data_IF_295947093440
#
_entry.id   IF_295947093440
#
_cell.length_a   1.000
_cell.length_b   1.000
_cell.length_c   1.000
_cell.angle_alpha   90.00
_cell.angle_beta   90.00
_cell.angle_gamma   90.00
#
_symmetry.space_group_name_H-M   'P 1'
#
loop_
_entity.id
_entity.type
_entity.pdbx_description
1 polymer ?
#
# COMPACT_ATOMS: atom_id res chain seq x y z
N UNK A 1 -4.43 -27.53 4.38
CA UNK A 1 -5.49 -26.98 4.93
C UNK A 1 -6.38 -25.98 4.06
N UNK A 2 -7.15 -26.46 2.92
CA UNK A 2 -8.36 -24.98 2.60
C UNK A 2 -8.69 -24.59 3.55
N UNK A 3 -8.71 -23.31 3.31
CA UNK A 3 -9.33 -22.07 4.16
C UNK A 3 -10.79 -22.35 4.03
N UNK A 4 -12.23 -23.39 4.56
CA UNK A 4 -13.21 -23.05 3.88
C UNK A 4 -14.08 -21.71 4.16
N UNK A 5 -13.51 -20.61 4.66
CA UNK A 5 -14.00 -19.52 4.61
C UNK A 5 -13.41 -17.97 3.91
N UNK A 6 -12.46 -18.90 2.75
CA UNK A 6 -11.99 -18.01 2.21
C UNK A 6 -12.84 -17.83 0.80
N UNK A 7 -13.78 -16.48 1.01
CA UNK A 7 -14.22 -16.78 -0.12
C UNK A 7 -13.99 -15.09 -1.33
N UNK A 8 -13.54 -14.12 -0.79
CA UNK A 8 -12.59 -13.02 -0.72
C UNK A 8 -11.91 -13.06 -1.89
N UNK A 9 -11.77 -12.86 -3.29
CA UNK A 9 -11.27 -12.51 -4.48
C UNK A 9 -9.79 -11.61 -4.55
N UNK A 10 -9.04 -11.72 -5.15
CA UNK A 10 -7.97 -10.32 -4.94
C UNK A 10 -8.77 -9.19 -5.75
N UNK A 11 -9.90 -9.07 -6.06
CA UNK A 11 -10.24 -7.93 -6.85
C UNK A 11 -11.27 -7.74 -6.47
N UNK A 12 -12.23 -8.63 -5.66
CA UNK A 12 -12.70 -7.93 -4.33
C UNK A 12 -12.75 -7.26 -3.22
N UNK A 13 -11.57 -7.42 -2.90
CA UNK A 13 -10.36 -7.16 -1.86
C UNK A 13 -10.10 -5.49 -2.31
N UNK A 14 -9.35 -5.07 -3.68
CA UNK A 14 -9.20 -4.28 -4.41
C UNK A 14 -10.50 -3.31 -4.37
N UNK A 15 -11.67 -3.87 -4.85
CA UNK A 15 -12.74 -3.13 -4.75
C UNK A 15 -13.05 -2.47 -3.53
N UNK A 16 -12.71 -3.62 -2.20
CA UNK A 16 -13.34 -3.15 -0.99
C UNK A 16 -12.56 -2.28 -0.90
N UNK A 17 -11.29 -1.85 -0.58
CA UNK A 17 -10.15 -1.16 -0.32
C UNK A 17 -10.29 0.34 -1.30
N UNK A 18 -10.59 0.29 -2.46
CA UNK A 18 -11.44 1.47 -3.78
C UNK A 18 -12.29 2.28 -2.63
N UNK A 19 -13.16 1.13 -2.23
CA UNK A 19 -14.77 2.25 -1.72
C UNK A 19 -14.43 2.92 -0.63
N UNK A 20 -13.49 1.78 0.50
CA UNK A 20 -13.02 2.63 1.75
C UNK A 20 -12.02 4.02 1.21
N UNK A 21 -11.53 3.78 -0.02
CA UNK A 21 -10.50 5.25 -0.17
C UNK A 21 -11.68 5.87 -0.45
N UNK A 22 -12.36 5.93 -1.57
CA UNK A 22 -13.25 7.24 -1.09
C UNK A 22 -14.30 7.51 -0.66
N UNK A 23 -14.67 6.80 0.60
CA UNK A 23 -15.05 7.27 1.84
C UNK A 23 -14.24 7.88 2.74
N UNK A 24 -12.71 7.92 2.70
CA UNK A 24 -12.19 8.37 3.65
C UNK A 24 -11.53 9.97 2.93
N UNK A 25 -11.91 9.75 1.70
CA UNK A 25 -11.51 11.11 1.23
C UNK A 25 -12.32 12.03 1.20
N UNK A 26 -13.87 11.63 0.85
CA UNK A 26 -15.34 11.58 1.25
C UNK A 26 -15.13 12.33 2.48
N UNK A 27 -14.81 12.00 3.50
CA UNK A 27 -15.10 12.44 4.84
C UNK A 27 -14.14 13.30 5.16
N UNK A 28 -13.29 13.48 4.47
CA UNK A 28 -12.17 14.75 4.79
C UNK A 28 -12.63 15.45 3.87
N UNK A 29 -13.19 15.88 2.80
CA UNK A 29 -13.12 17.14 1.55
C UNK A 29 -14.64 17.13 2.01
N UNK A 30 -15.23 16.42 1.75
CA UNK A 30 -17.15 16.72 2.28
C UNK A 30 -17.97 16.49 2.98
N UNK A 31 -17.82 15.72 3.98
CA UNK A 31 -17.91 15.66 5.51
C UNK A 31 -17.34 15.44 6.31
N UNK A 32 -16.56 16.23 6.94
CA UNK A 32 -15.21 16.38 8.26
C UNK A 32 -16.07 16.08 9.46
N UNK A 33 -17.17 16.43 9.66
CA UNK A 33 -17.91 15.59 10.70
C UNK A 33 -18.29 14.45 10.74
N UNK A 34 -18.15 13.80 10.11
CA UNK A 34 -18.78 12.33 10.24
C UNK A 34 -17.36 10.81 9.93
N UNK A 35 -17.05 11.19 11.35
CA UNK A 35 -15.79 10.29 11.68
C UNK A 35 -16.01 8.69 11.13
N UNK A 36 -16.88 8.03 11.16
CA UNK A 36 -17.26 6.78 10.58
C UNK A 36 -16.92 6.83 8.66
N UNK A 37 -16.78 7.64 8.41
CA UNK A 37 -16.36 7.49 7.03
C UNK A 37 -14.48 7.92 7.13
N UNK A 38 -14.19 7.90 7.89
CA UNK A 38 -12.51 8.24 8.29
C UNK A 38 -12.62 6.91 8.69
N UNK A 39 -13.22 6.34 9.49
CA UNK A 39 -12.31 4.93 10.13
C UNK A 39 -13.01 3.64 9.50
N UNK A 40 -13.89 3.99 9.06
CA UNK A 40 -13.90 3.01 7.45
C UNK A 40 -13.31 3.09 6.27
N UNK A 41 -12.68 4.12 6.04
CA UNK A 41 -11.58 4.55 4.92
C UNK A 41 -9.91 3.97 5.76
N UNK A 42 -10.10 4.04 6.45
CA UNK A 42 -8.75 2.83 7.12
C UNK A 42 -8.01 1.81 7.03
N UNK A 43 -9.54 1.28 6.41
CA UNK A 43 -9.32 -0.43 5.34
C UNK A 43 -8.79 -0.22 4.24
N UNK A 44 -8.80 0.89 3.07
CA UNK A 44 -8.28 1.07 2.08
C UNK A 44 -6.64 0.52 2.49
N UNK A 45 -5.35 1.16 2.83
CA UNK A 45 -4.47 1.51 3.19
C UNK A 45 -3.95 -0.24 2.86
N UNK A 46 -4.09 -0.57 4.40
CA UNK A 46 -3.78 -2.32 4.87
C UNK A 46 -4.20 -3.37 3.33
N UNK A 47 -5.06 -3.13 3.20
CA UNK A 47 -5.74 -3.92 1.65
C UNK A 47 -4.93 -3.39 0.35
N UNK A 48 -4.54 -2.46 -0.16
CA UNK A 48 -3.58 -2.41 -0.78
C UNK A 48 -2.10 -2.66 -0.50
N UNK A 49 -1.84 -2.35 0.54
CA UNK A 49 -0.59 -2.89 1.19
C UNK A 49 -0.16 -4.51 1.13
N UNK A 50 -1.00 -5.01 1.55
CA UNK A 50 -1.05 -6.42 1.37
C UNK A 50 -1.01 -6.57 -0.44
N UNK A 51 -1.87 -6.40 -1.36
CA UNK A 51 -2.01 -6.43 -2.64
C UNK A 51 -0.51 -5.95 -3.05
N UNK A 52 -0.11 -5.07 -2.71
CA UNK A 52 1.38 -4.42 -3.30
C UNK A 52 2.80 -5.93 -3.18
N UNK A 53 2.46 -6.28 -1.53
CA UNK A 53 3.33 -7.61 -2.02
C UNK A 53 2.53 -8.54 -2.17
N UNK A 54 2.03 -8.47 -3.00
CA UNK A 54 1.45 -10.01 -3.57
C UNK A 54 2.02 -9.25 -5.17
N UNK A 55 1.04 -8.38 -5.58
CA UNK A 55 2.05 -8.18 -6.77
C UNK A 55 3.06 -8.13 -7.21
N UNK A 56 4.13 -7.97 -6.11
CA UNK A 56 5.65 -8.14 -6.23
C UNK A 56 6.04 -9.30 -6.01
N UNK A 57 5.66 -10.31 -5.55
CA UNK A 57 5.47 -11.74 -5.50
C UNK A 57 4.85 -12.73 -7.13
N UNK A 58 3.99 -11.94 -7.89
CA UNK A 58 3.58 -12.61 -8.78
C UNK A 58 3.76 -11.91 -9.92
N UNK A 59 4.11 -10.69 -10.06
CA UNK A 59 4.77 -9.98 -11.55
C UNK A 59 5.74 -10.51 -12.28
N UNK A 60 6.06 -10.58 -13.49
CA UNK A 60 6.96 -11.27 -14.46
C UNK A 60 7.50 -9.95 -14.51
N UNK A 61 7.30 -8.79 -15.12
CA UNK A 61 8.20 -7.89 -15.14
C UNK A 61 8.38 -6.34 -14.08
N UNK A 62 8.65 -7.48 -13.08
CA UNK A 62 9.49 -6.22 -12.36
C UNK A 62 9.44 -4.72 -12.76
N UNK A 63 10.44 -4.32 -13.59
CA UNK A 63 10.50 -2.84 -13.59
C UNK A 63 9.22 -2.66 -14.22
N UNK A 64 9.16 -2.56 -15.05
CA UNK A 64 7.19 -2.53 -15.59
C UNK A 64 6.12 -2.45 -14.56
N UNK A 65 6.39 -3.19 -13.87
CA UNK A 65 5.29 -3.03 -12.53
C UNK A 65 6.05 -1.40 -11.23
N UNK A 66 7.14 -1.71 -11.19
CA UNK A 66 7.70 -0.34 -10.80
C UNK A 66 7.19 0.92 -11.38
N UNK A 67 7.50 0.87 -12.82
CA UNK A 67 7.57 2.33 -13.38
C UNK A 67 5.80 2.72 -13.82
N UNK A 68 5.05 2.24 -13.89
CA UNK A 68 3.68 1.83 -13.69
C UNK A 68 3.10 2.96 -12.49
N UNK A 69 3.38 2.05 -11.34
CA UNK A 69 3.13 2.51 -9.86
C UNK A 69 3.73 3.60 -9.89
N UNK A 70 4.82 4.20 -10.11
CA UNK A 70 5.71 5.24 -9.62
C UNK A 70 5.55 6.18 -10.94
N UNK A 71 5.34 6.21 -12.27
CA UNK A 71 4.62 6.73 -13.24
C UNK A 71 3.52 8.10 -13.04
N UNK A 72 2.31 6.75 -12.12
CA UNK A 72 1.27 7.35 -12.10
C UNK A 72 0.94 7.77 -10.70
N UNK A 73 1.57 7.88 -9.89
CA UNK A 73 2.52 8.21 -8.38
C UNK A 73 2.91 9.82 -8.65
N UNK A 74 3.82 9.61 -9.69
CA UNK A 74 4.50 11.13 -9.76
C UNK A 74 3.89 11.83 -10.67
N UNK A 75 2.97 11.29 -12.02
CA UNK A 75 1.68 12.12 -12.32
C UNK A 75 0.98 13.04 -11.42
N UNK A 76 0.49 12.03 -10.47
CA UNK A 76 -0.75 12.75 -9.53
C UNK A 76 -0.27 13.52 -8.70
N UNK A 77 0.88 13.27 -8.52
CA UNK A 77 1.76 14.29 -7.15
C UNK A 77 2.33 15.81 -8.36
N UNK A 78 2.57 15.48 -9.57
CA UNK A 78 2.34 16.88 -10.27
C UNK A 78 1.74 17.44 -10.29
N UNK A 79 0.54 17.02 -10.70
CA UNK A 79 -1.16 17.55 -10.48
C UNK A 79 -1.49 18.51 -9.27
N UNK A 80 -0.98 17.26 -8.19
CA UNK A 80 -1.50 17.98 -7.15
C UNK A 80 -0.59 19.26 -6.80
N UNK A 81 0.29 18.79 -6.97
CA UNK A 81 1.56 20.11 -6.92
C UNK A 81 1.24 21.79 -7.55
N UNK A 82 1.00 21.32 -8.82
CA UNK A 82 0.41 22.64 -9.52
C UNK A 82 -1.12 23.38 -8.93
N UNK A 83 -1.91 22.26 -8.30
CA UNK A 83 -3.07 22.89 -8.21
C UNK A 83 -3.02 23.51 -6.64
N UNK A 84 -2.17 22.81 -5.34
CA UNK A 84 -2.36 23.29 -4.29
C UNK A 84 -1.05 23.75 -3.70
N UNK A 85 0.32 23.61 -4.17
CA UNK A 85 1.89 24.25 -3.94
C UNK A 85 1.85 23.04 -2.97
N UNK A 86 1.72 22.15 -2.66
CA UNK A 86 2.19 21.26 -1.10
C UNK A 86 2.73 19.93 -1.99
N UNK A 87 3.66 20.18 -1.50
CA UNK A 87 4.76 18.70 -1.95
C UNK A 87 4.31 17.50 -1.01
N UNK A 88 3.70 17.35 -0.15
CA UNK A 88 3.09 16.03 0.11
C UNK A 88 2.66 14.89 -0.68
N UNK A 89 3.59 14.38 -0.14
CA UNK A 89 3.84 12.68 -1.30
C UNK A 89 2.76 11.77 -1.28
N UNK A 90 2.27 11.38 -1.80
CA UNK A 90 1.25 10.33 -2.10
C UNK A 90 1.26 8.90 -2.29
N UNK A 91 0.39 8.48 -1.68
CA UNK A 91 0.49 6.99 -1.51
C UNK A 91 0.95 5.91 -2.53
N UNK A 92 0.69 6.57 -3.61
CA UNK A 92 2.04 5.26 -4.57
C UNK A 92 3.16 5.58 -4.76
N UNK A 93 3.38 7.01 -4.13
CA UNK A 93 5.31 6.60 -4.09
C UNK A 93 5.66 6.30 -2.84
N UNK A 94 4.46 6.19 -1.76
CA UNK A 94 5.17 5.18 -0.46
C UNK A 94 5.14 4.05 -0.87
N UNK A 95 4.00 3.45 -1.88
CA UNK A 95 3.71 1.90 -2.10
C UNK A 95 5.59 2.15 -3.08
N UNK A 96 5.63 2.76 -4.44
CA UNK A 96 6.73 2.57 -4.68
C UNK A 96 8.34 2.78 -3.86
N UNK A 97 8.44 3.47 -2.90
CA UNK A 97 9.45 3.21 -2.02
C UNK A 97 9.31 1.66 -1.42
N UNK A 98 8.55 1.04 -1.24
CA UNK A 98 7.68 -0.22 -0.56
C UNK A 98 8.49 -1.10 -1.59
N UNK A 99 8.08 -0.93 -2.95
CA UNK A 99 8.31 -1.89 -4.18
C UNK A 99 9.95 -1.95 -3.92
N UNK A 100 10.47 -0.93 -4.28
CA UNK A 100 12.07 -0.61 -4.29
C UNK A 100 12.32 -2.04 -2.99
N UNK A 101 11.88 -1.96 -2.04
CA UNK A 101 13.00 -2.31 -0.39
C UNK A 101 12.34 -4.20 -0.62
N UNK A 102 11.07 -4.25 -1.69
CA UNK A 102 10.30 -5.46 -1.61
C UNK A 102 11.56 -6.53 -2.66
N UNK A 103 11.91 -5.86 -3.56
CA UNK A 103 12.72 -6.14 -5.06
C UNK A 103 14.25 -6.42 -4.48
N UNK A 104 14.66 -5.79 -3.67
CA UNK A 104 15.67 -5.57 -2.80
C UNK A 104 15.92 -7.33 -1.75
N UNK A 105 14.98 -7.14 -1.17
CA UNK A 105 14.73 -8.32 -0.41
C UNK A 105 14.39 -9.43 -0.96
N UNK A 106 14.06 -9.64 -1.80
CA UNK A 106 13.79 -10.67 -3.17
C UNK A 106 15.24 -11.17 -3.48
N UNK A 107 16.33 -10.31 -4.11
CA UNK A 107 17.17 -10.25 -4.90
C UNK A 107 17.98 -10.71 -3.87
N UNK A 108 18.18 -10.33 -2.47
CA UNK A 108 19.09 -10.73 -1.28
C UNK A 108 18.92 -12.34 -0.77
N UNK A 109 17.36 -12.79 -0.78
CA UNK A 109 16.77 -14.10 -0.17
C UNK A 109 17.15 -15.33 -1.37
N UNK A 110 17.14 -15.03 -2.75
CA UNK A 110 17.64 -15.87 -3.80
C UNK A 110 19.19 -16.49 -3.84
N UNK A 111 20.13 -15.43 -3.55
CA UNK A 111 21.30 -15.16 -3.63
C UNK A 111 22.13 -15.86 -3.02
N UNK A 112 23.11 -17.09 -2.88
CA UNK A 112 23.44 -18.25 -2.81
C UNK A 112 24.94 -17.74 -2.34
N UNK A 113 25.78 -16.82 -3.33
CA UNK A 113 27.00 -16.17 -3.62
C UNK A 113 27.13 -15.45 -2.30
N UNK A 114 28.30 -15.97 -1.10
CA UNK A 114 28.47 -15.06 0.12
C UNK A 114 29.02 -13.58 -0.39
N UNK A 115 29.52 -13.06 -1.05
CA UNK A 115 30.14 -12.03 -1.59
C UNK A 115 28.68 -11.05 -2.23
N UNK A 116 27.90 -11.47 -3.14
CA UNK A 116 27.28 -10.66 -4.05
C UNK A 116 26.20 -11.05 -2.45
N UNK A 117 25.75 -11.93 -2.27
CA UNK A 117 24.73 -11.49 -0.97
C UNK A 117 25.55 -10.19 0.52
N UNK A 118 26.55 -10.07 0.72
CA UNK A 118 26.87 -9.23 1.03
C UNK A 118 27.02 -8.00 0.55
N UNK A 119 27.30 -7.24 -0.99
CA UNK A 119 26.89 -6.37 -1.80
C UNK A 119 24.93 -6.15 -1.44
N UNK A 120 24.15 -7.18 -1.50
CA UNK A 120 22.80 -6.99 -1.85
C UNK A 120 22.35 -6.80 -0.13
N UNK A 121 23.11 -6.92 0.72
CA UNK A 121 23.05 -6.65 2.28
C UNK A 121 22.98 -5.33 2.51
N UNK A 122 24.40 -4.73 2.00
CA UNK A 122 24.90 -3.21 1.69
C UNK A 122 23.68 -2.55 1.14
N UNK A 123 23.21 -2.65 -0.13
CA UNK A 123 22.62 -2.05 -0.90
C UNK A 123 21.12 -2.21 -0.46
N UNK A 124 20.43 -3.31 0.36
CA UNK A 124 19.14 -3.43 0.99
C UNK A 124 19.07 -1.89 2.37
N UNK A 125 20.77 -2.46 2.97
CA UNK A 125 20.72 -1.29 4.14
C UNK A 125 20.70 -0.07 3.78
N UNK A 126 20.97 0.85 2.42
CA UNK A 126 21.08 2.00 2.29
C UNK A 126 20.21 2.17 1.49
N UNK A 127 19.25 1.38 0.72
CA UNK A 127 17.92 1.71 0.60
C UNK A 127 16.98 2.06 1.34
N UNK A 128 17.10 1.17 2.54
CA UNK A 128 16.14 0.68 3.59
C UNK A 128 16.12 2.16 5.05
N UNK A 129 18.40 2.86 4.64
CA UNK A 129 17.65 3.84 5.40
C UNK A 129 17.97 5.67 4.56
N UNK A 130 17.81 4.96 3.56
CA UNK A 130 17.30 6.41 2.06
C UNK A 130 15.63 6.07 2.20
N UNK A 131 15.23 5.08 2.49
CA UNK A 131 13.72 5.45 2.80
C UNK A 131 13.46 6.08 4.10
N UNK A 132 13.50 5.52 5.28
CA UNK A 132 13.54 6.32 6.54
C UNK A 132 14.03 7.65 6.19
N UNK A 133 15.42 8.48 5.84
CA UNK A 133 15.54 9.66 5.65
C UNK A 133 14.92 10.51 4.77
N UNK A 134 14.41 9.82 3.71
CA UNK A 134 13.47 10.42 3.11
C UNK A 134 11.80 10.93 3.86
N UNK A 135 11.44 10.08 4.92
CA UNK A 135 10.35 10.23 5.41
C UNK A 135 10.56 11.51 6.66
N UNK A 136 11.74 11.54 6.44
CA UNK A 136 12.38 12.75 7.37
C UNK A 136 12.69 14.03 6.48
N UNK A 137 12.96 14.56 4.99
CA UNK A 137 13.01 15.05 4.46
C UNK A 137 11.73 15.58 3.60
N UNK A 138 10.97 14.82 3.38
CA UNK A 138 9.71 14.59 2.93
C UNK A 138 8.66 14.25 3.64
N UNK A 139 6.86 14.76 3.91
CA UNK A 139 6.21 14.20 4.18
C UNK A 139 5.10 13.33 3.11
N UNK A 140 5.53 12.04 3.39
CA UNK A 140 4.92 11.08 2.60
C UNK A 140 4.01 10.47 3.48
N UNK A 141 2.92 10.07 2.67
CA UNK A 141 1.53 9.09 3.23
C UNK A 141 2.08 7.96 3.82
N UNK A 142 1.47 7.78 4.54
CA UNK A 142 1.76 6.84 5.71
C UNK A 142 3.22 6.77 6.49
N UNK A 143 3.97 7.78 6.15
CA UNK A 143 5.62 7.72 6.97
C UNK A 143 5.91 6.45 6.51
N UNK A 144 7.41 6.44 6.92
CA UNK A 144 8.20 5.36 7.10
C UNK A 144 7.29 3.60 7.17
N UNK A 145 6.72 3.95 8.26
CA UNK A 145 5.74 2.26 8.47
C UNK A 145 4.77 2.29 7.52
N UNK A 146 4.50 2.92 6.27
CA UNK A 146 3.55 3.24 5.35
C UNK A 146 4.50 2.29 4.61
N UNK A 147 5.70 2.56 4.01
CA UNK A 147 6.78 2.14 3.21
C UNK A 147 6.90 0.49 4.19
N UNK A 148 7.44 0.38 5.10
CA UNK A 148 7.66 -0.95 5.67
C UNK A 148 6.80 -2.19 5.54
N UNK A 149 5.10 -1.51 6.14
CA UNK A 149 3.86 -2.95 6.08
C UNK A 149 4.17 -3.59 5.15
N UNK A 150 4.42 -3.42 3.56
CA UNK A 150 3.98 -4.25 2.35
C UNK A 150 5.30 -5.36 2.46
N UNK A 151 6.80 -4.45 2.99
CA UNK A 151 8.01 -5.28 3.03
C UNK A 151 7.42 -6.16 4.11
N UNK A 152 7.04 -5.89 5.32
CA UNK A 152 6.63 -6.69 6.19
C UNK A 152 6.24 -8.24 5.59
N UNK A 153 4.62 -7.86 4.85
CA UNK A 153 4.20 -9.36 4.31
C UNK A 153 5.05 -10.00 3.05
N UNK A 154 6.24 -8.72 2.47
CA UNK A 154 6.56 -9.49 1.20
C UNK A 154 7.24 -10.49 1.87
N UNK A 155 7.98 -10.20 3.54
CA UNK A 155 8.95 -10.95 3.62
C UNK A 155 8.46 -12.88 3.71
N UNK A 156 7.46 -12.78 4.44
CA UNK A 156 6.68 -14.30 4.54
C UNK A 156 6.91 -14.94 3.56
N UNK A 157 5.97 -14.13 2.74
CA UNK A 157 5.60 -14.45 1.55
C UNK A 157 7.03 -15.06 -0.12
N UNK A 158 8.15 -14.53 0.65
CA UNK A 158 9.93 -14.41 -0.24
C UNK A 158 10.13 -15.84 1.05
N UNK A 159 9.73 -15.97 2.02
CA UNK A 159 10.81 -17.41 2.89
C UNK A 159 9.49 -18.54 2.38
N UNK A 160 8.33 -18.42 2.03
CA UNK A 160 6.97 -19.34 2.02
C UNK A 160 6.62 -19.74 2.84
N UNK A 161 6.37 -18.87 4.33
CA UNK A 161 5.40 -18.98 5.19
C UNK A 161 3.86 -19.65 4.94
N UNK A 162 3.61 -19.81 6.08
CA UNK A 162 2.40 -20.06 5.91
C UNK A 162 1.05 -18.43 5.70
N UNK A 163 0.34 -18.68 5.29
CA UNK A 163 -0.73 -16.92 5.14
C UNK A 163 -1.04 -16.43 6.22
N UNK A 164 -0.98 -17.09 7.38
CA UNK A 164 -1.41 -17.02 8.65
C UNK A 164 -0.32 -16.01 9.21
N UNK A 165 1.10 -16.31 8.63
CA UNK A 165 2.44 -15.63 9.03
C UNK A 165 2.42 -13.74 8.30
N UNK A 166 1.97 -14.48 7.33
CA UNK A 166 1.54 -12.90 6.28
C UNK A 166 0.62 -11.60 7.19
N UNK A 167 -0.49 -12.38 7.14
CA UNK A 167 -1.48 -11.50 8.30
C UNK A 167 -0.81 -11.01 9.74
N UNK A 168 -0.11 -11.45 9.88
CA UNK A 168 0.58 -11.28 11.54
C UNK A 168 1.57 -10.65 11.26
N UNK A 169 2.69 -10.56 10.46
CA UNK A 169 3.42 -9.50 9.69
C UNK A 169 2.58 -8.49 9.15
N UNK A 170 1.47 -8.01 8.33
CA UNK A 170 1.27 -7.65 8.05
C UNK A 170 0.17 -6.61 9.37
N UNK A 171 -0.23 -7.21 10.42
CA UNK A 171 -0.79 -6.76 11.81
C UNK A 171 0.21 -5.67 12.46
N UNK A 172 1.47 -6.59 12.39
CA UNK A 172 2.77 -5.74 13.32
C UNK A 172 3.05 -4.47 12.43
N UNK A 173 3.05 -4.57 11.02
CA UNK A 173 3.39 -3.40 10.48
C UNK A 173 2.36 -2.29 10.85
N UNK A 174 1.05 -2.77 11.13
CA UNK A 174 -0.10 -1.54 11.20
C UNK A 174 -0.22 -1.25 12.45
N UNK A 175 0.40 -2.08 13.51
CA UNK A 175 0.69 -1.66 14.94
C UNK A 175 1.56 -0.58 15.20
N UNK A 176 2.63 -0.67 14.80
CA UNK A 176 3.81 0.17 14.05
C UNK A 176 3.34 1.22 13.56
N UNK A 177 2.61 1.27 12.58
CA UNK A 177 1.65 2.56 12.31
C UNK A 177 0.89 3.07 12.99
N UNK A 178 0.13 2.70 13.60
CA UNK A 178 -0.69 2.86 14.66
C UNK A 178 -0.06 3.65 15.46
N UNK A 179 1.05 2.92 15.90
CA UNK A 179 1.73 3.67 17.09
C UNK A 179 2.39 5.15 17.17
N UNK A 180 2.92 5.26 15.69
CA UNK A 180 3.17 6.51 15.04
C UNK A 180 2.98 6.98 14.62
N UNK A 181 1.67 7.30 14.12
CA UNK A 181 0.16 8.21 13.62
C UNK A 181 -0.83 8.02 14.85
N UNK A 182 -0.83 7.23 15.55
CA UNK A 182 -1.97 7.70 16.31
C UNK A 182 -3.83 7.85 16.07
N UNK A 183 -4.38 8.13 16.90
CA UNK A 183 -5.70 8.48 16.54
C UNK A 183 -6.46 7.20 15.87
N UNK A 184 -7.17 7.50 14.95
CA UNK A 184 -8.24 6.41 14.29
C UNK A 184 -7.43 5.49 13.50
N UNK A 185 -5.96 5.64 13.36
CA UNK A 185 -5.61 4.51 13.00
C UNK A 185 -4.92 3.16 13.15
N UNK A 186 -5.54 2.93 14.48
CA UNK A 186 -5.89 1.96 14.96
C UNK A 186 -6.97 0.90 13.95
N UNK A 187 -8.15 1.66 13.62
CA UNK A 187 -8.97 0.84 12.98
C UNK A 187 -8.75 0.02 11.64
N UNK A 188 -7.55 0.22 11.51
CA UNK A 188 -7.26 -0.34 10.09
C UNK A 188 -6.54 -1.73 10.53
N UNK A 189 -6.49 -2.08 11.87
CA UNK A 189 -6.53 -3.42 12.18
C UNK A 189 -7.21 -4.07 11.85
N UNK A 190 -8.84 -4.05 12.04
CA UNK A 190 -9.79 -4.78 11.80
C UNK A 190 -9.78 -5.38 10.31
N UNK A 191 -8.78 -4.97 9.48
CA UNK A 191 -9.06 -5.36 7.99
C UNK A 191 -8.34 -6.76 7.93
N UNK A 192 -7.63 -7.23 9.13
CA UNK A 192 -7.36 -8.32 9.29
C UNK A 192 -8.07 -9.50 8.77
N UNK A 193 -9.29 -8.95 9.57
CA UNK A 193 -10.80 -9.96 9.77
C UNK A 193 -11.03 -10.58 8.54
N UNK A 194 -11.28 -9.43 7.53
CA UNK A 194 -11.52 -9.15 6.08
C UNK A 194 -10.41 -10.26 5.01
N UNK A 195 -9.06 -10.26 5.76
CA UNK A 195 -8.19 -10.30 4.69
C UNK A 195 -8.25 -12.09 5.25
N UNK A 196 -8.47 -12.99 6.44
CA UNK A 196 -9.10 -14.06 6.84
C UNK A 196 -9.56 -14.86 5.69
N UNK A 197 -10.69 -14.05 5.29
CA UNK A 197 -11.87 -14.62 4.11
C UNK A 197 -11.25 -14.58 2.67
N UNK A 198 -9.88 -14.04 2.95
CA UNK A 198 -8.93 -13.65 1.10
C UNK A 198 -8.62 -14.99 0.37
N UNK A 199 -9.40 -15.26 -0.51
CA UNK A 199 -8.75 -17.03 -0.98
C UNK A 199 -7.45 -17.03 -1.74
N UNK A 200 -6.16 -16.34 -1.96
CA UNK A 200 -5.46 -16.18 -2.63
C UNK A 200 -5.79 -15.95 -3.98
N UNK A 201 -6.92 -16.00 -4.43
CA UNK A 201 -7.34 -16.36 -5.71
C UNK A 201 -7.43 -14.81 -6.68
N UNK A 202 -6.76 -14.33 -7.63
CA UNK A 202 -7.08 -12.66 -8.11
C UNK A 202 -8.54 -12.66 -8.60
N UNK A 203 -9.08 -13.72 -9.15
CA UNK A 203 -10.34 -13.13 -9.24
C UNK A 203 -10.29 -13.26 -11.13
N UNK A 204 -11.76 -13.57 -11.59
CA UNK A 204 -11.42 -14.08 -13.26
C UNK A 204 -11.32 -12.53 -13.79
N UNK A 205 -12.23 -11.48 -13.52
CA UNK A 205 -12.36 -10.07 -14.56
C UNK A 205 -10.90 -9.58 -14.33
N UNK A 206 -10.44 -8.99 -15.56
CA UNK A 206 -9.04 -8.02 -15.19
C UNK A 206 -9.44 -6.60 -15.00
N UNK A 207 -9.04 -6.55 -14.05
CA UNK A 207 -9.69 -4.83 -13.49
C UNK A 207 -8.48 -3.81 -13.21
N UNK A 208 -7.02 -4.29 -13.88
CA UNK A 208 -6.04 -3.93 -14.04
C UNK A 208 -5.98 -2.40 -13.81
N UNK A 209 -7.16 -1.91 -14.93
CA UNK A 209 -6.87 -0.68 -15.54
C UNK A 209 -7.82 0.48 -14.75
N UNK A 210 -9.18 -0.09 -14.11
CA UNK A 210 -10.00 0.77 -13.45
C UNK A 210 -9.59 0.83 -12.12
N UNK A 211 -8.43 0.08 -11.73
CA UNK A 211 -7.82 0.87 -10.24
C UNK A 211 -6.63 2.07 -10.35
N UNK A 212 -6.08 1.96 -11.87
CA UNK A 212 -5.18 3.27 -12.33
C UNK A 212 -6.23 4.28 -13.01
N UNK A 213 -7.19 3.78 -12.71
CA UNK A 213 -7.49 5.39 -13.50
C UNK A 213 -8.62 5.61 -12.32
N UNK A 214 -8.84 5.06 -11.35
CA UNK A 214 -9.99 4.84 -10.49
C UNK A 214 -9.06 5.67 -9.16
N UNK A 215 -7.46 5.99 -8.91
CA UNK A 215 -6.90 6.96 -8.19
C UNK A 215 -6.96 8.11 -8.54
N UNK A 216 -6.62 8.26 -9.68
CA UNK A 216 -6.78 9.98 -9.95
C UNK A 216 -8.07 10.85 -10.01
N UNK A 217 -8.91 10.01 -10.87
CA UNK A 217 -10.37 10.22 -11.31
C UNK A 217 -11.01 10.56 -9.79
N UNK A 218 -11.14 9.55 -8.51
CA UNK A 218 -12.07 9.71 -7.72
C UNK A 218 -11.56 11.39 -6.98
N UNK A 219 -10.43 11.39 -6.77
CA UNK A 219 -9.96 12.70 -5.88
C UNK A 219 -10.29 13.72 -6.68
N UNK A 220 -10.19 14.14 -8.10
CA UNK A 220 -10.69 14.93 -9.25
C UNK A 220 -11.89 15.37 -8.48
N UNK A 221 -12.54 14.19 -9.12
CA UNK A 221 -14.59 14.45 -8.89
C UNK A 221 -14.95 14.76 -7.41
N UNK A 222 -14.38 14.56 -6.08
CA UNK A 222 -14.24 14.61 -5.08
C UNK A 222 -13.79 15.95 -4.72
N UNK A 223 -12.61 16.63 -5.56
CA UNK A 223 -12.68 18.09 -4.82
C UNK A 223 -13.11 19.03 -6.13
N UNK A 224 -13.25 18.83 -6.96
CA UNK A 224 -14.54 19.62 -7.72
C UNK A 224 -15.48 19.62 -7.11
N UNK A 225 -16.85 18.45 -6.59
CA UNK A 225 -17.25 18.67 -5.61
C UNK A 225 -17.68 20.12 -4.50
N UNK A 226 -16.25 19.29 -3.86
CA UNK A 226 -15.77 20.23 -2.39
C UNK A 226 -16.02 21.47 -2.94
N UNK A 227 -15.57 22.16 -4.38
CA UNK A 227 -15.20 23.27 -4.77
C UNK A 227 -16.86 24.01 -4.96
N UNK A 228 -17.91 23.09 -5.19
CA UNK A 228 -19.26 23.66 -5.59
C UNK A 228 -19.91 23.81 -4.52
N UNK A 229 -19.44 23.28 -3.13
CA UNK A 229 -20.23 23.71 -1.86
C UNK A 229 -19.12 24.88 -1.06
N UNK A 230 -18.49 25.05 -1.37
CA UNK A 230 -17.81 26.31 -0.72
C UNK A 230 -18.55 27.66 -1.10
#
# INVERSE_FOLDING_TARGET
MENRFAVLTGNQLKLIAAVAMLLDHAGILLFPRVAALRVLGRFAYPIFAYMIAEGCHYTRNKLRYFLMLFGLGAGCQLVYYFFSGDTYMNILLTFSCSVLLIYALQALSKEQNWLRQFWLSMLFAVAFSGAYGLTRLVTIDYGFWGIMTPVFVSLAKTRKWPRWAEILLLGAGLLFLAADMGGIQHYALLVLLILLLYSGKRGKTNMKYFFYIFYPVHLVLLQGIAMLFK
#
